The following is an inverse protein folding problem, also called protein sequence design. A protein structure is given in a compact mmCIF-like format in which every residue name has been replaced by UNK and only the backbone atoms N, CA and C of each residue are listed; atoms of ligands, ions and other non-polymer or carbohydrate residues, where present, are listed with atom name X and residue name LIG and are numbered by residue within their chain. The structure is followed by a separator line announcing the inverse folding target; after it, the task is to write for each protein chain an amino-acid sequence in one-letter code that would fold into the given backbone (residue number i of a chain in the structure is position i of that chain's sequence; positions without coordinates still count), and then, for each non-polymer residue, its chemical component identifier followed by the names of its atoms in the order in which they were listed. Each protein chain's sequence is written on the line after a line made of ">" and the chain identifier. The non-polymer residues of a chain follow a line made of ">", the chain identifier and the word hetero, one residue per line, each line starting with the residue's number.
data_IF_608526362429
#
_entry.id   IF_608526362429
#
_cell.length_a   1.000
_cell.length_b   1.000
_cell.length_c   1.000
_cell.angle_alpha   90.00
_cell.angle_beta   90.00
_cell.angle_gamma   90.00
#
_symmetry.space_group_name_H-M   'P 1'
#
loop_
_entity.id
_entity.type
_entity.pdbx_description
1 polymer ?
#
# COMPACT_ATOMS: atom_id res chain seq x y z
N UNK A 1 -1.46 -7.95 -11.88
CA UNK A 1 -2.21 -8.87 -10.92
C UNK A 1 -3.89 -8.13 -10.92
N UNK A 2 -4.64 -8.57 -10.33
CA UNK A 2 -5.98 -8.05 -10.82
C UNK A 2 -6.63 -7.96 -8.64
N UNK A 3 -7.56 -7.68 -8.88
CA UNK A 3 -8.08 -7.47 -6.95
C UNK A 3 -8.74 -8.73 -6.79
N UNK A 4 -9.31 -9.53 -7.87
CA UNK A 4 -9.41 -11.70 -7.98
C UNK A 4 -8.73 -11.98 -7.44
N UNK A 5 -7.29 -11.54 -7.49
CA UNK A 5 -6.08 -11.91 -7.19
C UNK A 5 -6.19 -12.14 -5.89
N UNK A 6 -6.65 -11.17 -5.50
CA UNK A 6 -6.46 -10.80 -3.55
C UNK A 6 -6.94 -11.92 -3.33
N UNK A 7 -6.16 -13.15 -1.99
CA UNK A 7 -6.89 -13.69 -1.22
C UNK A 7 -8.01 -13.38 -0.31
N UNK A 8 -9.60 -13.77 -0.86
CA UNK A 8 -10.53 -13.20 -0.32
C UNK A 8 -10.43 -13.71 1.17
N UNK A 9 -10.28 -14.57 1.76
CA UNK A 9 -10.43 -15.37 3.00
C UNK A 9 -9.57 -15.35 4.04
N UNK A 10 -8.04 -14.23 3.73
CA UNK A 10 -7.35 -13.57 4.62
C UNK A 10 -7.60 -12.89 5.41
N UNK A 11 -7.32 -12.03 6.46
CA UNK A 11 -7.85 -11.14 7.85
C UNK A 11 -7.23 -10.16 7.01
N UNK A 12 -7.76 -8.85 6.69
CA UNK A 12 -6.95 -7.45 6.10
C UNK A 12 -7.79 -6.40 6.97
N UNK A 13 -6.62 -5.82 7.53
CA UNK A 13 -6.64 -4.26 7.85
C UNK A 13 -6.46 -3.45 7.02
N UNK A 14 -7.29 -2.55 6.59
CA UNK A 14 -7.68 -1.55 5.21
C UNK A 14 -8.92 -1.13 5.10
N UNK A 15 -8.80 -0.88 4.03
CA UNK A 15 -10.32 -0.27 3.02
C UNK A 15 -10.51 -0.87 1.70
N UNK A 16 -11.53 -0.91 1.49
CA UNK A 16 -11.93 -0.93 0.15
C UNK A 16 -13.32 0.68 0.11
N UNK A 17 -12.61 1.11 -1.27
CA UNK A 17 -13.58 2.65 -1.90
C UNK A 17 -14.23 1.72 -3.02
N UNK A 18 -15.46 1.77 -3.30
CA UNK A 18 -16.04 1.69 -4.35
C UNK A 18 -16.50 2.65 -5.01
N UNK A 19 -16.86 2.43 -6.58
CA UNK A 19 -17.17 3.74 -7.02
C UNK A 19 -18.56 4.62 -6.87
N UNK A 20 -19.20 3.02 -6.58
CA UNK A 20 -21.23 3.32 -6.24
C UNK A 20 -21.36 3.84 -4.62
N UNK A 21 -20.18 4.09 -3.70
CA UNK A 21 -20.28 4.76 -2.50
C UNK A 21 -19.68 5.64 -1.96
N UNK A 22 -20.12 6.49 -1.22
CA UNK A 22 -19.99 7.94 -0.88
C UNK A 22 -18.76 7.84 0.27
N UNK A 23 -18.65 6.29 1.07
CA UNK A 23 -17.93 6.21 2.29
C UNK A 23 -16.92 4.66 1.87
N UNK A 24 -15.92 4.80 2.45
CA UNK A 24 -15.19 3.08 2.53
C UNK A 24 -15.62 1.97 3.30
N UNK A 25 -15.33 0.67 2.52
CA UNK A 25 -15.84 0.01 3.42
C UNK A 25 -14.26 -0.87 3.88
N UNK A 26 -14.08 -0.26 5.47
CA UNK A 26 -13.27 -0.52 6.39
C UNK A 26 -12.81 -2.12 6.60
N UNK A 27 -11.91 -2.62 7.02
CA UNK A 27 -11.80 -3.99 7.43
C UNK A 27 -10.69 -3.66 8.56
N UNK A 28 -11.32 -3.91 9.99
CA UNK A 28 -10.93 -4.10 10.83
C UNK A 28 -10.34 -5.90 11.09
N UNK A 29 -8.85 -6.60 10.49
CA UNK A 29 -9.00 -8.00 10.40
C UNK A 29 -9.74 -8.90 10.34
N UNK A 30 -10.53 -8.08 8.62
CA UNK A 30 -12.14 -9.08 8.48
C UNK A 30 -11.41 -9.43 7.06
N UNK A 31 -12.13 -10.75 6.33
CA UNK A 31 -11.91 -10.95 4.92
C UNK A 31 -12.65 -9.98 3.89
N UNK A 32 -11.92 -10.41 2.69
CA UNK A 32 -12.42 -9.65 1.90
C UNK A 32 -14.41 -10.04 1.79
N UNK A 33 -15.25 -8.75 1.28
CA UNK A 33 -16.53 -8.40 1.52
C UNK A 33 -16.42 -9.23 -0.11
N UNK A 34 -16.75 -10.92 -0.20
CA UNK A 34 -16.81 -11.23 -0.93
C UNK A 34 -17.75 -10.87 -2.31
N UNK A 35 -19.33 -10.39 -1.66
CA UNK A 35 -20.27 -9.88 -2.02
C UNK A 35 -19.66 -8.65 -3.32
N UNK A 36 -18.60 -8.16 -2.85
CA UNK A 36 -18.61 -6.77 -3.47
C UNK A 36 -17.21 -7.08 -4.61
N UNK A 37 -15.82 -7.96 -4.29
CA UNK A 37 -15.21 -8.36 -5.26
C UNK A 37 -15.61 -9.47 -6.08
N UNK A 38 -15.95 -10.27 -6.16
CA UNK A 38 -16.89 -11.12 -7.16
C UNK A 38 -17.55 -10.75 -7.89
N UNK A 39 -17.98 -9.67 -8.44
CA UNK A 39 -18.58 -8.95 -9.99
C UNK A 39 -17.39 -8.83 -10.82
N UNK A 40 -18.13 -9.51 -11.87
CA UNK A 40 -17.54 -9.32 -13.31
C UNK A 40 -17.12 -7.89 -13.18
N UNK A 41 -17.61 -6.97 -12.86
CA UNK A 41 -16.36 -5.82 -12.93
C UNK A 41 -16.68 -4.94 -11.29
N UNK A 42 -15.84 -5.35 -10.36
CA UNK A 42 -15.87 -4.87 -9.27
C UNK A 42 -15.92 -3.39 -9.30
N UNK A 43 -16.94 -2.66 -9.16
CA UNK A 43 -16.69 -1.27 -8.86
C UNK A 43 -15.79 -0.22 -7.71
N UNK A 44 -14.10 -1.26 -7.87
CA UNK A 44 -13.51 -0.84 -6.62
C UNK A 44 -12.57 0.33 -7.39
N UNK A 45 -12.85 1.68 -6.93
CA UNK A 45 -11.83 2.52 -7.55
C UNK A 45 -10.65 2.30 -6.44
N UNK A 46 -10.05 2.01 -5.44
CA UNK A 46 -9.26 2.49 -4.36
C UNK A 46 -9.43 1.74 -3.34
N UNK A 47 -8.64 0.32 -2.53
CA UNK A 47 -7.86 -0.16 -1.92
C UNK A 47 -6.93 0.13 -1.41
N UNK A 48 -6.37 -0.41 -0.03
CA UNK A 48 -5.50 -0.40 0.47
C UNK A 48 -5.97 -1.62 1.72
N UNK A 49 -4.98 -2.71 1.82
CA UNK A 49 -5.31 -3.79 2.43
C UNK A 49 -3.80 -4.54 2.99
N UNK A 50 -3.97 -4.45 4.33
CA UNK A 50 -2.60 -4.92 4.54
C UNK A 50 -3.24 -6.51 5.87
N UNK A 51 -2.10 -7.62 5.08
CA UNK A 51 -2.65 -8.79 5.86
C UNK A 51 -1.47 -8.84 6.82
N UNK A 52 -1.46 -8.75 8.25
CA UNK A 52 -0.34 -8.90 9.05
C UNK A 52 0.11 -10.31 9.64
N UNK A 53 -0.80 -10.97 9.03
CA UNK A 53 -0.21 -12.53 9.76
C UNK A 53 0.99 -13.22 8.55
N UNK A 54 0.76 -12.62 7.28
CA UNK A 54 1.38 -13.09 6.33
C UNK A 54 2.29 -11.78 5.69
N UNK A 55 2.20 -10.86 6.42
CA UNK A 55 3.54 -9.45 6.23
C UNK A 55 3.00 -8.75 4.73
N UNK A 56 2.02 -8.96 4.30
CA UNK A 56 1.64 -9.02 2.43
C UNK A 56 0.53 -7.56 2.97
N UNK A 57 0.91 -6.66 1.75
CA UNK A 57 0.27 -5.42 1.61
C UNK A 57 -0.61 -5.26 -0.24
N UNK A 58 -1.55 -4.38 -0.08
CA UNK A 58 -2.18 -4.49 -1.57
C UNK A 58 -2.79 -3.56 -1.42
N UNK A 59 -2.42 -2.53 -2.79
CA UNK A 59 -2.41 -1.62 -3.13
C UNK A 59 -3.71 -1.64 -4.64
N UNK A 60 -5.20 -0.85 -4.32
CA UNK A 60 -5.66 -1.25 -5.67
C UNK A 60 -5.98 0.29 -6.10
N UNK A 61 -5.57 0.93 -7.07
CA UNK A 61 -5.85 2.41 -7.75
C UNK A 61 -6.12 2.65 -9.03
N UNK A 62 -7.14 3.74 -9.74
CA UNK A 62 -7.52 3.72 -10.64
C UNK A 62 -6.72 4.43 -11.18
N UNK A 63 -5.78 4.40 -12.66
CA UNK A 63 -4.51 5.25 -13.19
C UNK A 63 -5.65 5.83 -14.69
N UNK A 64 -6.67 6.44 -14.54
CA UNK A 64 -7.20 6.89 -15.50
C UNK A 64 -8.15 6.15 -16.10
N UNK A 65 -7.79 5.29 -17.27
CA UNK A 65 -8.99 4.13 -17.64
C UNK A 65 -8.59 2.52 -17.46
N UNK A 66 -6.96 2.43 -16.38
CA UNK A 66 -6.80 0.91 -16.16
C UNK A 66 -6.97 0.97 -14.22
N UNK A 67 -6.88 -0.02 -13.92
CA UNK A 67 -6.79 -0.43 -12.39
C UNK A 67 -5.52 -1.01 -12.38
N UNK A 68 -4.46 -0.63 -11.85
CA UNK A 68 -3.42 -1.00 -11.15
C UNK A 68 -3.85 -1.82 -9.65
N UNK A 69 -3.41 -3.11 -9.77
CA UNK A 69 -3.35 -3.74 -8.10
C UNK A 69 -1.51 -4.36 -8.12
N UNK A 70 -1.49 -3.63 -7.48
CA UNK A 70 0.04 -4.25 -6.91
C UNK A 70 -0.13 -4.93 -5.53
N UNK A 71 1.04 -5.59 -5.12
CA UNK A 71 1.16 -6.94 -4.39
C UNK A 71 2.65 -6.30 -3.52
N UNK A 72 2.57 -5.77 -2.64
CA UNK A 72 4.02 -5.99 -1.60
C UNK A 72 4.07 -7.10 -0.83
N UNK A 73 4.99 -7.74 -0.78
CA UNK A 73 5.26 -8.58 0.45
C UNK A 73 6.31 -8.08 0.63
N UNK A 74 6.08 -7.44 2.81
CA UNK A 74 7.15 -6.91 3.17
C UNK A 74 8.07 -7.66 4.38
N UNK A 75 9.29 -7.43 4.13
CA UNK A 75 10.07 -8.27 4.69
C UNK A 75 10.62 -6.96 6.19
N UNK A 76 11.62 -7.50 7.03
CA UNK A 76 12.31 -6.83 8.29
C UNK A 76 12.57 -5.81 7.55
N UNK A 77 13.10 -5.49 6.31
CA UNK A 77 14.36 -4.42 5.61
C UNK A 77 13.92 -3.43 5.27
N UNK A 78 12.38 -3.25 4.88
CA UNK A 78 11.48 -2.11 4.41
C UNK A 78 11.33 -0.93 5.43
N UNK A 79 11.48 -2.00 7.01
CA UNK A 79 11.39 -1.26 8.20
C UNK A 79 13.15 -0.22 8.52
N UNK A 80 13.77 -1.12 8.26
CA UNK A 80 15.26 -0.93 8.78
C UNK A 80 16.55 -0.37 7.69
N UNK A 81 15.57 -0.64 6.22
CA UNK A 81 16.71 0.28 5.61
C UNK A 81 16.28 1.90 6.02
N UNK A 82 17.81 2.27 5.74
CA UNK A 82 18.04 3.49 6.31
C UNK A 82 17.41 4.77 5.47
N UNK A 83 16.72 4.37 4.45
CA UNK A 83 16.08 5.15 3.35
C UNK A 83 14.94 5.26 2.96
N UNK A 84 14.17 4.34 4.54
CA UNK A 84 12.77 3.88 3.89
C UNK A 84 11.79 5.14 4.94
N UNK A 85 10.99 5.67 4.95
CA UNK A 85 10.60 6.67 5.83
C UNK A 85 8.59 6.35 6.45
N UNK A 86 8.50 6.38 7.36
CA UNK A 86 7.58 6.31 7.66
C UNK A 86 6.41 7.03 7.31
N UNK A 87 5.34 7.07 6.51
CA UNK A 87 4.25 8.09 6.33
C UNK A 87 2.86 8.41 7.05
N UNK A 88 2.54 8.83 7.60
CA UNK A 88 1.43 8.69 8.11
C UNK A 88 0.06 9.91 7.52
N UNK A 89 -1.13 9.23 7.02
CA UNK A 89 -2.32 10.22 6.74
C UNK A 89 -3.44 10.31 7.67
N UNK A 90 -4.19 10.96 7.79
CA UNK A 90 -5.19 11.43 8.54
C UNK A 90 -6.36 11.36 7.14
N UNK A 91 -7.44 10.89 7.74
CA UNK A 91 -8.62 10.46 7.51
C UNK A 91 -10.20 11.07 8.43
N UNK A 92 -10.60 11.60 7.56
CA UNK A 92 -12.17 12.10 8.30
C UNK A 92 -13.17 11.09 7.86
N UNK A 93 -12.66 10.04 6.66
CA UNK A 93 -13.75 8.93 6.73
C UNK A 93 -14.02 8.15 7.38
N UNK A 94 -12.95 7.63 7.95
CA UNK A 94 -12.66 6.46 9.09
C UNK A 94 -13.34 7.05 10.31
N UNK A 95 -14.24 6.21 10.99
CA UNK A 95 -14.92 6.52 12.05
C UNK A 95 -14.16 5.97 13.13
N UNK A 96 -13.40 5.27 13.10
CA UNK A 96 -12.76 4.18 14.41
C UNK A 96 -10.86 4.54 13.93
N UNK A 97 -10.96 4.51 12.46
CA UNK A 97 -9.28 4.44 12.40
C UNK A 97 -8.68 6.11 11.57
N UNK A 98 -8.28 6.72 12.13
CA UNK A 98 -8.13 8.13 11.91
C UNK A 98 -7.04 7.83 11.20
N UNK A 99 -5.84 7.14 11.40
CA UNK A 99 -4.40 7.29 10.81
C UNK A 99 -4.31 5.97 9.71
N UNK A 100 -3.77 6.40 8.54
CA UNK A 100 -2.99 5.14 7.90
C UNK A 100 -1.83 5.61 7.68
N UNK A 101 -1.48 4.21 8.18
CA UNK A 101 0.39 4.11 8.48
C UNK A 101 0.84 3.58 6.79
N UNK A 102 1.45 4.25 6.31
CA UNK A 102 2.51 3.40 5.15
C UNK A 102 4.19 3.72 5.41
N UNK A 103 4.60 3.08 4.59
CA UNK A 103 6.20 2.99 4.29
C UNK A 103 6.50 3.39 3.04
N UNK A 104 7.19 4.78 3.20
CA UNK A 104 7.79 4.99 1.65
C UNK A 104 8.86 4.85 1.10
N UNK A 105 9.04 3.54 0.17
CA UNK A 105 10.58 3.26 -0.04
C UNK A 105 11.03 4.29 -1.13
N UNK A 106 12.58 4.18 -0.65
CA UNK A 106 13.79 4.68 -1.21
C UNK A 106 14.55 3.97 -1.55
N UNK A 107 15.04 4.14 -2.66
CA UNK A 107 16.09 3.34 -3.67
C UNK A 107 17.17 4.31 -4.00
N UNK A 108 18.74 3.95 -3.84
CA UNK A 108 19.85 4.68 -4.46
C UNK A 108 19.81 4.43 -6.04
N UNK A 109 19.89 5.34 -6.88
CA UNK A 109 19.77 5.36 -7.78
C UNK A 109 20.67 6.19 -8.58
N UNK A 110 21.67 5.62 -9.59
CA UNK A 110 22.89 6.25 -10.22
C UNK A 110 21.74 7.65 -11.36
N UNK A 111 22.36 8.73 -11.18
CA UNK A 111 21.74 9.61 -11.93
C UNK A 111 22.65 10.80 -13.15
N UNK A 112 23.08 10.60 -13.94
CA UNK A 112 23.95 11.43 -14.92
C UNK A 112 23.75 13.01 -14.70
N UNK A 113 23.07 13.49 -14.05
CA UNK A 113 23.09 14.81 -13.80
C UNK A 113 23.67 15.23 -12.71
N UNK A 114 24.03 14.05 -11.54
CA UNK A 114 24.39 14.62 -10.68
C UNK A 114 26.24 13.74 -10.47
N UNK A 115 26.44 13.35 -11.80
CA UNK A 115 28.20 12.99 -11.95
C UNK A 115 28.75 14.29 -13.17
N UNK A 116 29.08 15.14 -11.73
CA UNK A 116 30.37 16.15 -12.26
C UNK A 116 31.38 15.12 -12.93
N UNK A 117 31.85 15.76 -14.71
CA UNK A 117 32.63 15.16 -15.25
C UNK A 117 33.88 14.97 -14.05
N UNK A 118 34.09 13.81 -14.09
CA UNK A 118 35.59 13.95 -13.42
C UNK A 118 35.69 13.15 -12.27
N UNK A 119 34.33 12.76 -11.25
CA UNK A 119 34.15 12.38 -10.32
C UNK A 119 33.43 11.20 -10.30
N UNK A 120 33.15 10.05 -8.97
CA UNK A 120 32.70 8.78 -8.81
C UNK A 120 30.97 9.40 -8.64
N UNK A 121 30.29 8.45 -9.32
CA UNK A 121 28.72 8.65 -9.79
C UNK A 121 28.16 8.91 -8.29
N UNK A 122 27.61 9.80 -7.89
CA UNK A 122 26.88 9.82 -6.65
C UNK A 122 25.00 9.39 -6.99
N UNK A 123 25.25 8.42 -6.19
CA UNK A 123 23.63 7.78 -6.19
C UNK A 123 22.55 9.02 -5.36
N UNK A 124 21.17 9.06 -6.32
CA UNK A 124 20.41 9.73 -5.86
C UNK A 124 19.52 9.05 -5.13
N UNK A 125 18.50 9.36 -3.97
CA UNK A 125 17.33 8.46 -3.86
C UNK A 125 16.14 8.91 -4.52
N UNK A 126 15.35 7.82 -4.74
CA UNK A 126 14.61 8.09 -5.47
C UNK A 126 13.33 6.80 -5.27
N UNK A 127 11.89 7.82 -4.97
CA UNK A 127 11.21 6.73 -4.34
C UNK A 127 10.61 5.77 -5.14
N UNK A 128 10.48 4.44 -5.02
CA UNK A 128 10.19 3.42 -6.03
C UNK A 128 8.87 3.38 -5.78
N UNK A 129 8.30 3.11 -4.20
CA UNK A 129 6.93 2.88 -3.59
C UNK A 129 6.26 2.96 -2.55
N UNK A 130 5.08 3.06 -2.50
CA UNK A 130 4.58 3.29 -1.18
C UNK A 130 3.82 2.09 -0.68
N UNK A 131 3.85 1.38 0.50
CA UNK A 131 3.14 0.41 1.23
C UNK A 131 2.25 0.86 2.36
N UNK A 132 0.95 0.44 1.98
CA UNK A 132 0.30 0.48 3.31
C UNK A 132 0.51 -0.39 4.39
N UNK A 133 0.87 -0.39 5.33
CA UNK A 133 1.21 -0.95 6.41
C UNK A 133 0.06 -1.17 7.96
N UNK A 134 -0.99 -0.98 7.68
CA UNK A 134 -2.42 -0.99 8.39
C UNK A 134 -2.83 0.69 9.05
N UNK A 135 -3.55 0.87 10.00
CA UNK A 135 -4.18 1.81 10.88
C UNK A 135 -3.46 2.06 12.22
N UNK A 136 -2.64 0.90 12.44
CA UNK A 136 -1.21 1.62 13.54
C UNK A 136 -0.38 1.24 13.13
N UNK A 137 0.44 1.76 13.52
CA UNK A 137 2.00 1.91 13.56
C UNK A 137 2.73 0.31 13.77
N UNK A 138 3.48 0.10 12.44
CA UNK A 138 3.96 -0.98 11.62
C UNK A 138 4.88 -1.81 13.02
N UNK A 139 3.99 -2.74 14.08
CA UNK A 139 5.25 -3.12 14.58
C UNK A 139 5.34 -4.66 14.77
N UNK A 140 6.70 -5.12 14.09
CA UNK A 140 7.04 -6.70 14.31
C UNK A 140 7.03 -7.06 15.31
N UNK A 141 5.98 -7.83 16.58
CA UNK A 141 5.99 -8.56 17.09
C UNK A 141 7.43 -9.65 17.38
N UNK A 142 9.08 -8.76 17.87
CA UNK A 142 10.06 -10.04 18.02
C UNK A 142 9.93 -11.09 19.01
#
# INVERSE_FOLDING_TARGET
>A
MTIKDIPAQEKYEGYLWMSDSTEPVVLDREPLPEDKISSPNPFVVEAELYDGANLCSFSVHHAGNEIICNRFQLTLDDRTSGHNEERVFKSHHFKDHQELHFIDCWEPQSDELCQPEGEDPMDVLRFTRRIFVGFHPFKINQ
#
